data_IF_155324295153
#
_entry.id   IF_155324295153
#
_cell.length_a   1.000
_cell.length_b   1.000
_cell.length_c   1.000
_cell.angle_alpha   90.00
_cell.angle_beta   90.00
_cell.angle_gamma   90.00
#
_symmetry.space_group_name_H-M   'P 1'
#
loop_
_entity.id
_entity.type
_entity.pdbx_description
1 polymer ?
#
# COMPACT_ATOMS: atom_id res chain seq x y z
N UNK A 1 -8.05 11.98 -1.49
CA UNK A 1 -9.56 11.05 -0.98
C UNK A 1 -9.97 10.71 0.58
N UNK A 2 -11.55 10.87 0.63
CA UNK A 2 -11.87 10.73 1.82
C UNK A 2 -11.86 9.26 1.88
N UNK A 3 -12.14 8.47 3.51
CA UNK A 3 -12.07 7.47 3.79
C UNK A 3 -13.09 6.69 3.11
N UNK A 4 -14.55 6.88 3.04
CA UNK A 4 -15.85 6.77 1.99
C UNK A 4 -15.33 6.38 0.15
N UNK A 5 -14.33 7.08 0.17
CA UNK A 5 -13.95 6.85 -1.27
C UNK A 5 -13.37 5.49 -1.47
N UNK A 6 -13.22 5.13 -3.20
CA UNK A 6 -12.55 4.04 -3.75
C UNK A 6 -11.54 4.79 -4.41
N UNK A 7 -9.90 4.21 -4.80
CA UNK A 7 -9.44 4.46 -5.29
C UNK A 7 -8.30 3.50 -6.05
N UNK A 8 -8.18 4.24 -7.23
CA UNK A 8 -7.26 3.98 -8.42
C UNK A 8 -5.96 3.86 -8.54
N UNK A 9 -5.37 2.35 -8.31
CA UNK A 9 -3.94 2.86 -7.68
C UNK A 9 -3.04 2.02 -8.44
N UNK A 10 -1.77 1.97 -8.96
CA UNK A 10 -0.50 1.60 -9.00
C UNK A 10 0.56 1.22 -7.61
N UNK A 11 0.72 0.00 -7.54
CA UNK A 11 1.48 0.07 -6.17
C UNK A 11 3.26 -0.49 -6.24
N UNK A 12 4.16 -0.71 -5.72
CA UNK A 12 5.16 -1.59 -5.53
C UNK A 12 5.16 -1.85 -4.31
N UNK A 13 5.22 -2.88 -3.69
CA UNK A 13 5.29 -3.21 -1.79
C UNK A 13 6.75 -4.40 -2.21
N UNK A 14 7.64 -3.66 -1.35
CA UNK A 14 8.87 -4.63 -1.02
C UNK A 14 8.85 -4.44 0.28
N UNK A 15 10.13 -5.80 1.01
CA UNK A 15 11.13 -5.70 2.04
C UNK A 15 12.33 -4.84 2.03
N UNK A 16 12.57 -4.98 3.39
CA UNK A 16 13.69 -3.73 3.95
C UNK A 16 14.67 -4.38 3.01
N UNK A 17 15.27 -5.50 2.60
CA UNK A 17 15.81 -6.59 1.71
C UNK A 17 16.11 -6.44 0.13
N UNK A 18 14.85 -5.69 -0.01
CA UNK A 18 14.63 -5.51 -1.24
C UNK A 18 13.57 -6.23 -2.33
N UNK A 19 13.22 -7.86 -1.46
CA UNK A 19 12.45 -8.70 -2.31
C UNK A 19 11.48 -7.90 -2.20
N UNK A 20 10.85 -8.19 -3.59
CA UNK A 20 9.33 -7.97 -3.27
C UNK A 20 8.21 -8.89 -3.27
N UNK A 21 7.18 -8.67 -2.47
CA UNK A 21 6.07 -9.61 -2.11
C UNK A 21 4.74 -9.11 -2.86
N UNK A 22 4.37 -7.60 -3.40
CA UNK A 22 3.20 -7.65 -4.20
C UNK A 22 3.27 -6.11 -5.01
N UNK A 23 3.23 -6.41 -6.33
CA UNK A 23 3.09 -5.36 -7.29
C UNK A 23 2.51 -5.46 -8.41
N UNK A 24 1.27 -4.20 -8.27
CA UNK A 24 0.72 -3.74 -9.90
C UNK A 24 1.65 -3.66 -10.21
N UNK A 25 2.25 -3.17 -10.96
CA UNK A 25 2.96 -2.51 -11.64
C UNK A 25 3.82 -3.61 -12.05
N UNK A 26 4.19 -4.42 -11.77
CA UNK A 26 4.69 -6.18 -12.08
C UNK A 26 3.54 -6.82 -12.91
N UNK A 27 2.44 -6.86 -12.51
CA UNK A 27 0.88 -7.82 -12.84
C UNK A 27 0.73 -6.73 -14.12
N UNK A 28 1.13 -5.65 -14.34
CA UNK A 28 0.90 -4.89 -15.45
C UNK A 28 -0.97 -4.18 -15.39
N UNK A 29 -1.59 -4.59 -14.71
CA UNK A 29 -3.13 -3.94 -14.29
C UNK A 29 -2.75 -2.77 -12.53
N UNK A 30 -3.41 -1.78 -12.87
CA UNK A 30 -3.62 -0.98 -11.20
C UNK A 30 -5.03 -1.51 -10.74
N UNK A 31 -4.76 -1.60 -9.23
CA UNK A 31 -5.70 -2.60 -8.59
C UNK A 31 -6.61 -1.01 -7.78
N UNK A 32 -7.76 -1.33 -7.54
CA UNK A 32 -9.21 -0.54 -6.87
C UNK A 32 -9.61 -1.37 -5.60
N UNK A 33 -9.03 -0.51 -4.57
CA UNK A 33 -9.53 -0.70 -3.43
C UNK A 33 -10.35 0.52 -2.65
N UNK A 34 -11.28 0.25 -1.48
CA UNK A 34 -11.90 0.92 -1.20
C UNK A 34 -10.78 1.57 0.24
N UNK A 35 -10.40 3.05 0.46
CA UNK A 35 -9.50 3.61 1.02
C UNK A 35 -9.33 2.97 2.67
N UNK A 36 -10.56 2.14 3.20
CA UNK A 36 -10.68 1.75 4.76
C UNK A 36 -10.37 -0.07 4.53
N UNK A 37 -10.10 -0.21 3.21
CA UNK A 37 -9.99 -1.63 3.36
C UNK A 37 -8.72 -2.47 2.89
N UNK A 38 -7.69 -1.61 3.08
CA UNK A 38 -6.20 -1.77 3.07
C UNK A 38 -5.76 -1.35 4.46
N UNK A 39 -4.01 -1.64 4.69
CA UNK A 39 -3.84 -1.74 5.99
C UNK A 39 -3.57 -0.06 6.64
N UNK A 40 -3.78 0.06 7.59
CA UNK A 40 -3.57 0.97 8.07
C UNK A 40 -2.57 2.60 7.58
N UNK A 41 -1.52 2.29 7.59
CA UNK A 41 -0.29 3.40 6.70
C UNK A 41 -1.04 3.67 5.27
N UNK A 42 -1.59 2.61 4.60
CA UNK A 42 -2.31 3.28 3.26
C UNK A 42 -3.39 4.29 3.99
N UNK A 43 -4.59 3.81 4.66
CA UNK A 43 -5.18 4.46 4.99
C UNK A 43 -5.04 5.67 5.04
N UNK A 44 -4.38 6.25 5.78
CA UNK A 44 -3.32 7.47 6.31
C UNK A 44 -3.22 8.01 4.93
N UNK A 45 -2.05 7.87 4.44
CA UNK A 45 -1.29 7.91 3.14
C UNK A 45 -2.81 8.14 2.09
N UNK A 46 -3.26 7.79 1.61
CA UNK A 46 -4.23 7.87 0.89
C UNK A 46 -4.93 8.89 1.19
N UNK A 47 -5.16 9.24 2.54
CA UNK A 47 -6.65 10.54 2.33
C UNK A 47 -5.30 11.46 2.54
N UNK A 48 -4.49 11.68 2.70
CA UNK A 48 -3.07 12.88 1.94
C UNK A 48 -2.60 12.81 0.62
N UNK A 49 -2.88 12.18 -0.17
CA UNK A 49 -2.24 12.23 -1.71
C UNK A 49 -3.34 12.57 -2.91
N UNK A 50 -2.83 13.79 -2.98
CA UNK A 50 -3.72 14.28 -4.40
C UNK A 50 -3.77 13.04 -5.42
N UNK A 51 -4.49 13.38 -6.76
CA UNK A 51 -4.69 11.73 -7.80
C UNK A 51 -3.50 12.80 -8.48
N UNK A 52 -2.71 11.84 -9.10
CA UNK A 52 -1.66 12.31 -9.81
C UNK A 52 -0.24 12.25 -8.96
N UNK A 53 -0.15 12.12 -8.04
CA UNK A 53 0.88 11.85 -6.94
C UNK A 53 1.13 10.16 -6.94
N UNK A 54 2.52 10.61 -6.59
CA UNK A 54 3.29 8.92 -6.57
C UNK A 54 4.39 9.59 -4.93
N UNK A 55 3.53 8.11 -3.93
CA UNK A 55 4.61 8.31 -2.90
C UNK A 55 5.37 7.37 -2.89
N UNK A 56 6.55 7.43 -1.79
CA UNK A 56 6.71 5.89 -1.25
C UNK A 56 6.84 6.40 0.34
N UNK A 57 5.97 4.80 0.62
CA UNK A 57 5.66 4.95 2.36
C UNK A 57 6.46 4.14 2.98
N UNK A 58 7.10 4.24 3.99
CA UNK A 58 7.73 3.57 4.78
C UNK A 58 7.12 3.38 6.00
N UNK A 59 6.50 1.59 6.12
CA UNK A 59 5.24 1.88 6.98
C UNK A 59 5.81 0.46 8.01
N UNK A 60 5.89 1.09 9.29
CA UNK A 60 5.80 0.26 10.22
C UNK A 60 4.96 -0.80 10.45
N UNK A 61 5.32 -1.90 11.14
CA UNK A 61 4.80 -3.23 11.21
C UNK A 61 3.50 -2.84 11.85
N UNK A 62 3.16 -1.71 12.68
CA UNK A 62 2.08 -1.59 13.21
C UNK A 62 0.93 -0.87 12.60
N UNK A 63 1.55 -0.01 11.36
CA UNK A 63 0.74 0.49 10.73
C UNK A 63 0.32 -0.64 9.30
N UNK A 64 0.37 -2.05 9.71
CA UNK A 64 1.31 -3.05 7.77
C UNK A 64 0.10 -4.36 8.93
N UNK A 65 1.05 -5.64 9.06
CA UNK A 65 0.73 -6.77 9.26
C UNK A 65 1.06 -6.89 10.84
N UNK A 66 1.64 -6.25 11.39
CA UNK A 66 1.71 -6.40 13.38
C UNK A 66 2.56 -7.78 13.36
N UNK A 67 2.10 -8.26 14.39
CA UNK A 67 2.81 -9.69 15.02
C UNK A 67 2.62 -10.51 14.46
N UNK A 68 1.66 -10.47 13.47
CA UNK A 68 0.89 -11.72 12.90
C UNK A 68 1.75 -12.19 11.49
N UNK A 69 2.06 -11.05 11.00
CA UNK A 69 2.67 -10.68 9.28
C UNK A 69 1.55 -11.16 8.06
N UNK A 70 1.97 -11.45 6.75
CA UNK A 70 0.96 -12.42 5.80
C UNK A 70 1.76 -12.98 5.35
N UNK A 71 0.73 -14.40 5.52
CA UNK A 71 1.42 -15.74 4.80
C UNK A 71 3.05 -15.33 5.26
N UNK A 72 3.46 -16.33 4.29
CA UNK A 72 4.61 -16.63 4.02
C UNK A 72 5.44 -15.64 3.49
N UNK A 73 5.33 -14.70 3.12
CA UNK A 73 6.07 -13.78 2.35
C UNK A 73 6.43 -11.90 3.26
N UNK A 74 5.35 -12.20 4.40
CA UNK A 74 5.69 -11.19 5.12
C UNK A 74 5.69 -11.55 6.37
N UNK A 75 6.88 -11.68 7.70
CA UNK A 75 7.20 -12.15 8.88
C UNK A 75 6.30 -11.19 9.82
N UNK A 76 6.03 -11.41 10.91
CA UNK A 76 6.05 -10.87 11.88
C UNK A 76 6.75 -9.49 12.13
N UNK A 77 6.57 -8.72 12.25
CA UNK A 77 7.02 -7.52 13.10
C UNK A 77 7.58 -6.63 11.49
N UNK A 78 7.33 -6.62 10.55
CA UNK A 78 8.32 -6.32 9.53
C UNK A 78 7.42 -4.73 9.02
N UNK A 79 8.71 -3.84 8.89
CA UNK A 79 8.27 -2.85 7.69
C UNK A 79 7.89 -2.97 6.37
N UNK A 80 7.33 -2.41 6.01
CA UNK A 80 7.13 -2.56 4.60
C UNK A 80 7.66 -0.73 4.10
N UNK A 81 7.77 -1.70 2.33
CA UNK A 81 8.12 -0.23 1.76
C UNK A 81 7.21 -0.70 0.12
N UNK A 82 6.48 0.48 0.36
CA UNK A 82 5.37 0.50 -0.70
C UNK A 82 6.10 1.93 -1.70
N UNK A 83 6.28 1.99 -2.63
CA UNK A 83 5.48 2.76 -3.73
C UNK A 83 4.40 2.83 -4.70
N UNK A 84 3.56 3.94 -4.38
CA UNK A 84 1.80 3.81 -4.29
C UNK A 84 1.88 5.15 -5.23
N UNK A 85 1.28 4.83 -6.37
CA UNK A 85 0.84 6.18 -7.67
C UNK A 85 -0.56 6.51 -7.01
N UNK A 86 -1.68 6.95 -7.06
CA UNK A 86 -2.55 7.30 -6.93
C UNK A 86 -3.23 7.86 -8.17
N UNK A 87 -4.17 7.04 -9.09
CA UNK A 87 -4.30 7.29 -10.34
C UNK A 87 -5.80 7.75 -10.40
N UNK A 88 -6.91 7.67 -9.27
CA UNK A 88 -7.97 8.18 -9.55
C UNK A 88 -8.68 7.80 -8.35
N UNK A 89 -9.92 8.26 -8.23
CA UNK A 89 -11.08 8.38 -7.36
C UNK A 89 -12.08 7.65 -7.75
N UNK A 90 -12.45 6.67 -7.89
CA UNK A 90 -13.11 5.98 -8.99
C UNK A 90 -14.89 5.90 -7.95
#
# INVERSE_FOLDING_TARGET
>A
PAASDRVKVHYHGTLINGNVFDSSVNRGEPATFGVTQVIQGWVEALQLMPVGSKWKLYIPSELAYGAQGAGQSIAPHTTLIFEVELLDIV
#
